data_IF_719214933910
#
_entry.id   IF_719214933910
#
_cell.length_a   1.000
_cell.length_b   1.000
_cell.length_c   1.000
_cell.angle_alpha   90.00
_cell.angle_beta   90.00
_cell.angle_gamma   90.00
#
_symmetry.space_group_name_H-M   'P 1'
#
loop_
_entity.id
_entity.type
_entity.pdbx_description
1 polymer ?
#
# COMPACT_ATOMS: atom_id res chain seq x y z
N UNK A 1 -5.47 -16.17 -13.01
CA UNK A 1 -4.49 -14.80 -13.09
C UNK A 1 -3.13 -15.13 -13.33
N UNK A 2 -2.39 -14.83 -14.22
CA UNK A 2 -0.99 -15.21 -14.23
C UNK A 2 -0.47 -13.62 -13.67
N UNK A 3 -0.08 -14.14 -12.17
CA UNK A 3 0.83 -12.83 -11.56
C UNK A 3 2.28 -12.13 -12.72
N UNK A 4 2.02 -11.02 -13.30
CA UNK A 4 3.06 -10.38 -13.62
C UNK A 4 4.38 -10.32 -12.58
N UNK A 5 5.18 -11.02 -13.15
CA UNK A 5 5.88 -11.36 -12.28
C UNK A 5 7.09 -9.86 -12.42
N UNK A 6 7.46 -9.09 -11.56
CA UNK A 6 7.87 -7.84 -12.02
C UNK A 6 9.80 -8.55 -12.00
N UNK A 7 10.08 -7.40 -13.53
CA UNK A 7 11.16 -7.69 -13.53
C UNK A 7 12.19 -7.22 -12.54
N UNK A 8 13.48 -7.79 -12.73
CA UNK A 8 14.52 -7.89 -12.16
C UNK A 8 15.31 -6.57 -11.64
N UNK A 9 15.04 -5.73 -12.65
CA UNK A 9 15.01 -4.08 -12.46
C UNK A 9 13.93 -3.54 -12.45
N UNK A 10 12.59 -3.81 -11.91
CA UNK A 10 11.79 -3.21 -11.31
C UNK A 10 11.81 -2.96 -10.12
N UNK A 11 12.37 -4.14 -9.71
CA UNK A 11 12.54 -4.75 -8.14
C UNK A 11 13.43 -4.02 -7.86
N UNK A 12 14.96 -4.01 -8.69
CA UNK A 12 16.00 -2.79 -8.58
C UNK A 12 15.05 -1.72 -8.10
N UNK A 13 14.68 -1.09 -8.96
CA UNK A 13 13.81 0.45 -8.64
C UNK A 13 13.79 0.71 -7.25
N UNK A 14 12.52 -0.30 -7.03
CA UNK A 14 11.84 -0.37 -5.70
C UNK A 14 12.65 -0.29 -4.68
N UNK A 15 13.40 -0.95 -4.52
CA UNK A 15 14.63 -1.08 -3.42
C UNK A 15 15.59 0.16 -3.40
N UNK A 16 15.60 0.87 -4.42
CA UNK A 16 15.84 2.39 -4.79
C UNK A 16 15.68 3.41 -4.22
N UNK A 17 14.03 3.03 -4.59
CA UNK A 17 13.44 4.09 -4.13
C UNK A 17 12.98 4.69 -2.47
N UNK A 18 12.69 3.09 -2.30
CA UNK A 18 12.36 2.95 -0.75
C UNK A 18 13.52 3.40 0.27
N UNK A 19 14.79 2.84 -0.44
CA UNK A 19 15.61 2.44 0.61
C UNK A 19 16.54 4.54 0.57
N UNK A 20 16.54 4.90 -0.95
CA UNK A 20 16.21 6.29 -0.82
C UNK A 20 15.55 7.77 0.33
N UNK A 21 14.44 7.21 -0.39
CA UNK A 21 13.31 7.54 1.07
C UNK A 21 13.55 7.62 2.03
N UNK A 22 13.47 6.72 2.58
CA UNK A 22 13.77 6.43 3.92
C UNK A 22 15.89 7.50 4.73
N UNK A 23 16.38 6.64 3.73
CA UNK A 23 17.75 7.54 3.70
C UNK A 23 17.43 8.82 3.66
N UNK A 24 17.33 9.18 3.10
CA UNK A 24 16.89 11.06 3.11
C UNK A 24 16.38 11.91 4.51
N UNK A 25 14.88 10.94 4.53
CA UNK A 25 15.00 10.89 6.25
C UNK A 25 15.96 10.64 7.58
N UNK A 26 16.65 9.83 7.35
CA UNK A 26 16.96 9.59 8.13
C UNK A 26 18.43 10.56 8.44
N UNK A 27 19.02 10.70 7.04
CA UNK A 27 19.89 11.42 6.66
C UNK A 27 19.47 12.99 7.24
N UNK A 28 18.57 13.54 6.94
CA UNK A 28 17.94 14.44 7.78
C UNK A 28 17.75 14.62 9.16
N UNK A 29 16.83 13.62 9.99
CA UNK A 29 17.62 13.49 11.49
C UNK A 29 19.04 13.82 11.89
N UNK A 30 19.79 13.01 11.27
CA UNK A 30 21.22 12.65 11.76
C UNK A 30 21.86 13.98 10.93
N UNK A 31 22.18 14.46 9.98
CA UNK A 31 22.64 15.87 9.66
C UNK A 31 21.94 16.91 10.12
N UNK A 32 20.60 16.80 10.62
CA UNK A 32 19.86 18.55 11.21
C UNK A 32 19.97 18.40 12.75
N UNK A 33 20.35 16.98 13.36
CA UNK A 33 20.91 16.89 14.70
C UNK A 33 22.52 17.37 14.77
N UNK A 34 23.14 17.25 13.81
CA UNK A 34 24.22 17.14 13.99
C UNK A 34 24.48 18.72 13.31
N UNK A 35 23.88 19.18 12.23
CA UNK A 35 24.18 20.58 12.46
C UNK A 35 23.67 21.57 13.44
N UNK A 36 22.95 21.29 14.19
CA UNK A 36 22.18 22.21 15.35
C UNK A 36 22.86 21.44 16.77
N UNK A 37 23.50 20.67 16.23
CA UNK A 37 24.54 20.29 17.70
C UNK A 37 26.54 20.80 17.74
N UNK A 38 26.46 20.45 16.30
CA UNK A 38 28.21 21.46 16.14
C UNK A 38 28.20 22.55 15.39
N UNK A 39 26.74 23.19 14.72
CA UNK A 39 26.86 24.33 14.05
C UNK A 39 27.48 23.71 12.87
N UNK A 40 26.35 24.30 11.77
CA UNK A 40 26.63 24.40 10.25
C UNK A 40 28.33 24.65 9.97
N UNK A 41 28.71 23.68 9.83
CA UNK A 41 30.80 24.19 9.48
C UNK A 41 31.19 24.88 8.34
N UNK A 42 32.05 25.15 8.21
CA UNK A 42 32.31 26.34 7.17
C UNK A 42 31.96 26.36 5.47
N UNK A 43 31.26 25.34 5.29
CA UNK A 43 30.48 25.07 3.94
C UNK A 43 28.82 25.42 4.30
N UNK A 44 28.43 25.84 5.06
CA UNK A 44 26.86 26.49 5.40
C UNK A 44 26.07 25.24 5.85
N UNK A 45 24.73 25.65 6.34
CA UNK A 45 23.97 24.76 6.65
C UNK A 45 23.17 23.73 5.62
N UNK A 46 23.09 24.32 4.76
CA UNK A 46 22.17 23.44 3.65
C UNK A 46 23.24 22.58 2.85
N UNK A 47 24.18 22.92 2.70
CA UNK A 47 25.32 22.01 1.66
C UNK A 47 25.85 20.63 3.03
N UNK A 48 26.11 21.13 4.42
CA UNK A 48 26.52 20.32 5.07
C UNK A 48 24.89 19.21 5.74
N UNK A 49 23.81 19.74 5.75
CA UNK A 49 22.70 18.96 5.53
C UNK A 49 22.39 18.53 4.21
N UNK A 50 22.67 18.84 3.51
CA UNK A 50 22.44 18.08 1.71
C UNK A 50 23.55 17.15 1.58
N UNK A 51 24.64 16.71 2.29
CA UNK A 51 25.39 16.13 2.24
C UNK A 51 25.44 14.70 3.31
N UNK A 52 24.88 15.32 4.14
CA UNK A 52 24.68 13.91 5.35
C UNK A 52 23.39 13.19 4.54
N UNK A 53 22.36 13.95 4.18
CA UNK A 53 20.62 13.34 3.33
C UNK A 53 21.92 12.74 2.19
N UNK A 54 22.04 13.05 1.00
CA UNK A 54 23.04 12.48 -0.06
C UNK A 54 23.33 11.17 0.10
N UNK A 55 24.36 11.24 0.92
CA UNK A 55 25.29 10.19 1.10
C UNK A 55 24.59 9.02 2.01
N UNK A 56 23.41 9.53 3.09
CA UNK A 56 22.50 8.26 3.44
C UNK A 56 21.73 7.52 2.73
N UNK A 57 21.15 8.95 1.37
CA UNK A 57 20.37 8.05 0.35
C UNK A 57 21.24 6.98 -0.96
N UNK A 58 22.26 7.68 -0.95
CA UNK A 58 22.99 6.74 -1.58
C UNK A 58 23.24 5.97 -0.52
N UNK A 59 23.59 5.28 0.12
CA UNK A 59 23.79 3.57 0.50
C UNK A 59 22.49 3.19 1.07
N UNK A 60 21.57 3.72 1.98
CA UNK A 60 20.88 3.07 1.90
C UNK A 60 19.69 2.62 0.46
N UNK A 61 19.81 3.91 -0.59
CA UNK A 61 19.26 3.19 -1.72
C UNK A 61 20.18 1.92 -2.41
N UNK A 62 21.34 2.25 -1.91
CA UNK A 62 22.31 0.55 -2.90
C UNK A 62 21.65 -0.63 -2.20
N UNK A 63 22.05 -0.39 -1.11
CA UNK A 63 21.64 -1.91 -0.27
C UNK A 63 20.66 -2.51 -0.27
N UNK A 64 19.53 -1.24 -0.66
CA UNK A 64 18.29 -1.75 -0.46
C UNK A 64 17.77 -2.22 -1.66
N UNK A 65 18.48 -1.64 -2.99
CA UNK A 65 18.06 -1.51 -4.11
C UNK A 65 18.85 -3.18 -4.93
N UNK A 66 19.75 -3.48 -4.22
CA UNK A 66 20.64 -5.15 -4.32
C UNK A 66 19.73 -6.33 -2.83
N UNK A 67 19.42 -5.59 -2.31
CA UNK A 67 18.84 -6.30 -1.08
C UNK A 67 17.69 -6.75 -1.50
N UNK A 68 16.75 -5.99 -2.51
CA UNK A 68 15.50 -6.01 -3.21
C UNK A 68 15.60 -7.29 -4.04
N UNK A 69 16.22 -7.08 -4.85
CA UNK A 69 16.23 -8.12 -6.13
C UNK A 69 16.57 -9.66 -4.91
N UNK A 70 17.57 -9.73 -3.96
CA UNK A 70 17.46 -10.93 -3.66
C UNK A 70 16.67 -11.26 -2.46
N UNK A 71 16.27 -10.66 -1.60
CA UNK A 71 14.87 -10.58 -0.58
C UNK A 71 13.70 -11.17 -1.66
N UNK A 72 13.76 -11.31 -3.01
CA UNK A 72 12.51 -11.31 -4.00
C UNK A 72 11.35 -11.07 -3.35
N UNK A 73 11.85 -9.76 -3.63
CA UNK A 73 10.35 -8.98 -2.74
C UNK A 73 8.94 -9.04 -3.63
N UNK A 74 7.96 -9.54 -3.35
CA UNK A 74 6.93 -9.25 -3.87
C UNK A 74 6.47 -7.85 -3.71
N UNK A 75 6.77 -7.43 -4.87
CA UNK A 75 5.98 -5.85 -5.26
C UNK A 75 4.62 -6.22 -5.18
N UNK A 76 4.05 -5.64 -3.92
CA UNK A 76 2.59 -5.71 -3.37
C UNK A 76 1.85 -4.85 -5.31
N UNK A 77 1.42 -5.57 -5.92
CA UNK A 77 0.98 -5.09 -6.87
C UNK A 77 -0.21 -3.98 -5.96
N UNK A 78 0.41 -2.80 -5.82
CA UNK A 78 -0.24 -1.60 -5.45
C UNK A 78 -0.84 -1.24 -7.16
N UNK A 79 -1.45 -2.21 -7.90
CA UNK A 79 -2.74 -2.20 -8.69
C UNK A 79 -3.05 -0.81 -7.63
N UNK A 80 -3.55 0.61 -7.86
CA UNK A 80 -4.87 1.16 -8.25
C UNK A 80 -6.12 0.36 -8.28
N UNK A 81 -5.88 -0.77 -7.01
CA UNK A 81 -7.19 -1.22 -6.99
C UNK A 81 -8.28 -0.58 -6.00
N UNK A 82 -8.60 0.27 -7.02
CA UNK A 82 -9.56 1.33 -5.94
C UNK A 82 -10.65 0.06 -5.30
N UNK A 83 -11.21 0.70 -3.66
CA UNK A 83 -11.80 0.27 -3.25
C UNK A 83 -12.79 -0.82 -3.47
N UNK A 84 -11.70 -2.14 -3.21
CA UNK A 84 -12.30 -3.63 -3.07
C UNK A 84 -13.36 -3.07 -1.67
N UNK A 85 -14.06 -2.77 -1.75
CA UNK A 85 -15.20 -3.08 -0.40
C UNK A 85 -16.00 -3.90 -0.81
N UNK A 86 -15.87 -4.98 0.04
CA UNK A 86 -16.62 -6.39 -0.43
C UNK A 86 -17.61 -6.64 -1.02
N UNK A 87 -16.87 -7.70 -2.00
CA UNK A 87 -17.73 -8.68 -2.32
C UNK A 87 -19.16 -9.54 -1.28
N UNK A 88 -18.53 -9.68 -0.45
CA UNK A 88 -19.79 -10.06 0.95
C UNK A 88 -20.83 -9.47 0.71
N UNK A 89 -20.72 -8.47 0.86
CA UNK A 89 -22.25 -7.66 0.89
C UNK A 89 -22.99 -7.57 -0.11
N UNK A 90 -22.80 -7.66 -1.24
CA UNK A 90 -23.75 -8.14 -2.75
C UNK A 90 -24.19 -9.91 -2.63
N UNK A 91 -23.14 -11.09 -2.46
CA UNK A 91 -23.44 -12.04 -1.87
C UNK A 91 -24.75 -12.38 -0.92
N UNK A 92 -24.67 -11.17 0.45
CA UNK A 92 -25.64 -11.63 1.26
C UNK A 92 -27.02 -10.43 0.84
N UNK A 93 -27.05 -10.05 -0.27
CA UNK A 93 -28.13 -9.08 -0.76
C UNK A 93 -29.11 -10.49 -1.77
N UNK A 94 -28.23 -11.37 -2.20
CA UNK A 94 -29.66 -12.60 -2.96
C UNK A 94 -29.93 -13.07 -1.96
N UNK A 95 -29.55 -13.18 -0.73
CA UNK A 95 -30.30 -14.34 0.10
C UNK A 95 -31.43 -13.48 0.78
N UNK A 96 -31.49 -12.62 1.00
CA UNK A 96 -32.68 -11.59 1.57
C UNK A 96 -33.97 -11.59 0.16
N UNK A 97 -33.30 -11.13 -0.78
CA UNK A 97 -34.12 -11.20 -2.34
C UNK A 97 -35.22 -12.92 -1.93
N UNK A 98 -34.00 -13.69 -2.05
CA UNK A 98 -34.80 -15.80 -1.76
C UNK A 98 -35.93 -15.36 -0.93
N UNK A 99 -35.35 -14.67 0.58
CA UNK A 99 -36.45 -14.69 1.79
C UNK A 99 -37.61 -14.06 1.48
N UNK A 100 -37.34 -12.42 0.85
CA UNK A 100 -38.61 -11.79 0.70
C UNK A 100 -39.62 -12.54 -0.77
N UNK A 101 -38.91 -12.86 -1.54
CA UNK A 101 -40.16 -13.66 -2.54
C UNK A 101 -40.63 -14.88 -2.10
N UNK A 102 -40.26 -15.66 -0.76
CA UNK A 102 -40.79 -16.78 -0.09
C UNK A 102 -41.74 -16.06 0.88
N UNK A 103 -41.92 -14.93 1.44
CA UNK A 103 -42.54 -14.71 2.04
C UNK A 103 -43.68 -13.85 1.37
N UNK A 104 -43.55 -13.52 0.29
CA UNK A 104 -44.49 -12.67 -0.70
C UNK A 104 -45.39 -13.98 -1.47
N UNK A 105 -44.64 -15.00 -1.53
CA UNK A 105 -45.69 -16.65 -2.22
C UNK A 105 -46.24 -17.20 -0.52
N UNK A 106 -45.81 -17.25 0.14
CA UNK A 106 -46.70 -17.53 1.17
C UNK A 106 -47.99 -16.64 1.65
N UNK A 107 -47.82 -15.22 1.50
CA UNK A 107 -48.64 -14.15 1.59
C UNK A 107 -49.82 -14.63 0.54
N UNK A 108 -49.40 -14.58 -0.59
CA UNK A 108 -50.33 -14.89 -1.90
C UNK A 108 -50.97 -16.43 -1.44
N UNK A 109 -50.46 -17.74 -0.89
CA UNK A 109 -51.08 -18.94 -0.33
C UNK A 109 -52.03 -18.23 0.82
N UNK A 110 -51.76 -17.76 1.88
CA UNK A 110 -52.77 -17.16 2.87
C UNK A 110 -53.58 -16.41 2.59
N UNK A 111 -53.50 -15.47 1.47
CA UNK A 111 -54.91 -14.75 0.86
C UNK A 111 -55.41 -15.40 0.28
N UNK A 112 -55.49 -16.51 -0.96
CA UNK A 112 -56.03 -17.48 -1.38
C UNK A 112 -56.56 -18.40 -0.78
N UNK A 113 -56.12 -18.87 0.20
CA UNK A 113 -57.00 -19.25 1.30
C UNK A 113 -57.89 -18.58 2.46
N UNK A 114 -58.00 -17.78 2.83
CA UNK A 114 -58.96 -16.59 3.34
C UNK A 114 -59.91 -16.18 2.72
N UNK A 115 -60.12 -16.36 0.92
CA UNK A 115 -61.12 -16.04 0.22
C UNK A 115 -61.87 -17.45 -0.44
N UNK A 116 -61.53 -18.70 0.19
CA UNK A 116 -62.46 -19.68 -0.03
C UNK A 116 -63.57 -20.29 0.92
N UNK A 117 -63.04 -19.09 2.13
CA UNK A 117 -64.11 -19.60 3.03
C UNK A 117 -65.04 -18.45 2.61
#
# INVERSE_FOLDING_TARGET
MQAVQPSTTDKLKMGAIMGSAAGLGIGFLFGGMAVLRYGPGPRGFLRTLGQYMLTSAATFGFFMSIGSVIRNEDIPQLGYKGSDWSPKLMQQRSIYDRILAESSRREKIASNASKSE
#
